data_IF_857750818354
#
_entry.id   IF_857750818354
#
_cell.length_a   1.000
_cell.length_b   1.000
_cell.length_c   1.000
_cell.angle_alpha   90.00
_cell.angle_beta   90.00
_cell.angle_gamma   90.00
#
_symmetry.space_group_name_H-M   'P 1'
#
loop_
_entity.id
_entity.type
_entity.pdbx_description
1 polymer ?
#
# COMPACT_ATOMS: atom_id res chain seq x y z
N UNK A 1 -13.66 6.64 -7.27
CA UNK A 1 -12.92 6.07 -6.88
C UNK A 1 -13.53 5.26 -5.59
N UNK A 2 -12.78 3.81 -5.13
CA UNK A 2 -13.33 3.09 -4.01
C UNK A 2 -12.27 3.29 -2.77
N UNK A 3 -13.00 3.40 -1.66
CA UNK A 3 -12.15 3.17 -0.66
C UNK A 3 -12.39 1.99 0.31
N UNK A 4 -11.08 1.38 0.72
CA UNK A 4 -11.15 0.13 1.30
C UNK A 4 -9.98 0.63 3.12
N UNK A 5 -10.92 -0.31 3.70
CA UNK A 5 -10.47 -0.25 5.40
C UNK A 5 -9.78 -1.38 5.21
N UNK A 6 -8.56 -1.72 4.95
CA UNK A 6 -7.77 -3.09 5.14
C UNK A 6 -8.33 -4.25 6.07
N UNK A 7 -8.89 -3.58 7.25
CA UNK A 7 -9.14 -4.30 8.77
C UNK A 7 -10.74 -4.51 8.19
N UNK A 8 -11.05 -4.31 8.01
CA UNK A 8 -12.96 -4.85 7.81
C UNK A 8 -12.87 -5.09 6.35
N UNK A 9 -12.21 -4.93 5.05
CA UNK A 9 -12.31 -5.07 3.68
C UNK A 9 -11.46 -6.72 3.44
N UNK A 10 -12.71 -7.36 3.01
CA UNK A 10 -12.04 -8.97 1.95
C UNK A 10 -10.55 -8.31 0.92
N UNK A 11 -9.63 -8.83 1.57
CA UNK A 11 -7.98 -8.56 1.05
C UNK A 11 -8.75 -8.96 -1.34
N UNK A 12 -9.25 -9.88 -1.47
CA UNK A 12 -9.51 -10.75 -2.92
C UNK A 12 -10.14 -9.37 -3.24
N UNK A 13 -11.32 -8.70 -2.44
CA UNK A 13 -11.81 -7.74 -3.53
C UNK A 13 -10.85 -6.48 -4.03
N UNK A 14 -10.27 -5.97 -2.40
CA UNK A 14 -8.82 -4.97 -2.80
C UNK A 14 -8.05 -5.25 -3.79
N UNK A 15 -7.69 -6.40 -4.02
CA UNK A 15 -6.91 -7.10 -5.42
C UNK A 15 -7.29 -7.08 -6.49
N UNK A 16 -8.81 -7.52 -6.12
CA UNK A 16 -9.53 -7.41 -8.11
C UNK A 16 -9.63 -5.65 -8.58
N UNK A 17 -9.63 -4.57 -7.38
CA UNK A 17 -10.05 -3.88 -7.88
C UNK A 17 -8.37 -2.58 -8.10
N UNK A 18 -7.24 -2.89 -7.09
CA UNK A 18 -6.13 -2.99 -7.54
C UNK A 18 -5.95 -3.54 -9.10
N UNK A 19 -6.42 -4.55 -9.51
CA UNK A 19 -5.90 -4.90 -11.12
C UNK A 19 -6.97 -3.87 -11.97
N UNK A 20 -8.23 -3.67 -11.75
CA UNK A 20 -8.68 -2.75 -12.39
C UNK A 20 -8.58 -1.70 -12.75
N UNK A 21 -7.86 -0.95 -11.86
CA UNK A 21 -7.12 0.56 -11.09
C UNK A 21 -5.92 0.74 -12.09
N UNK A 22 -5.76 2.01 -12.77
CA UNK A 22 -4.55 2.47 -13.02
C UNK A 22 -3.99 3.23 -11.67
N UNK A 23 -4.24 3.48 -11.02
CA UNK A 23 -3.37 3.79 -9.96
C UNK A 23 -4.18 3.46 -8.39
N UNK A 24 -2.99 3.14 -7.81
CA UNK A 24 -3.53 2.92 -5.85
C UNK A 24 -2.95 3.87 -5.34
N UNK A 25 -3.63 4.40 -4.26
CA UNK A 25 -2.93 4.96 -2.83
C UNK A 25 -3.74 4.26 -2.19
N UNK A 26 -1.99 3.95 -0.79
CA UNK A 26 -1.89 3.18 0.19
C UNK A 26 -1.26 4.11 1.54
N UNK A 27 -2.54 3.77 2.58
CA UNK A 27 -2.74 4.43 3.49
C UNK A 27 -2.28 3.83 4.65
N UNK A 28 -1.12 4.14 5.43
CA UNK A 28 -0.47 3.39 6.82
C UNK A 28 -0.20 4.73 8.08
N UNK A 29 -0.61 4.21 9.06
CA UNK A 29 -0.60 4.71 9.95
C UNK A 29 0.98 3.84 10.89
N UNK A 30 2.21 4.82 11.22
CA UNK A 30 3.04 4.42 11.92
C UNK A 30 2.92 3.88 13.44
N UNK A 31 3.17 2.36 13.39
CA UNK A 31 2.50 1.50 14.82
C UNK A 31 3.92 0.88 15.18
N UNK A 32 4.21 1.32 15.92
CA UNK A 32 5.85 0.86 16.75
C UNK A 32 6.87 1.13 16.01
N UNK A 33 7.17 2.13 15.16
CA UNK A 33 8.22 2.28 14.23
C UNK A 33 8.23 1.88 12.84
N UNK A 34 6.77 1.03 12.36
CA UNK A 34 6.60 0.34 11.90
C UNK A 34 5.17 0.12 11.08
N UNK A 35 5.23 -0.09 9.77
CA UNK A 35 3.49 -0.11 8.88
C UNK A 35 2.96 -1.30 9.72
N UNK A 36 1.60 -0.92 9.41
CA UNK A 36 0.70 -1.64 9.67
C UNK A 36 0.73 -3.21 9.25
N UNK A 37 0.67 -4.41 10.25
CA UNK A 37 1.09 -5.46 9.60
C UNK A 37 0.18 -5.49 8.21
N UNK A 38 -1.24 -5.34 8.64
CA UNK A 38 -2.24 -5.84 7.31
C UNK A 38 -2.24 -5.19 5.75
N UNK A 39 -1.48 -3.90 6.27
CA UNK A 39 -0.86 -3.29 5.31
C UNK A 39 0.53 -3.97 4.63
N UNK A 40 1.32 -4.04 5.37
CA UNK A 40 2.82 -4.87 4.73
C UNK A 40 2.11 -6.18 4.08
N UNK A 41 1.26 -7.29 4.75
CA UNK A 41 1.08 -8.25 3.94
C UNK A 41 0.30 -7.95 2.60
N UNK A 42 -0.39 -6.82 2.21
CA UNK A 42 -0.98 -6.57 0.97
C UNK A 42 0.01 -6.18 0.14
N UNK A 43 0.82 -5.13 0.52
CA UNK A 43 1.86 -5.10 -0.28
C UNK A 43 2.87 -6.26 -0.64
N UNK A 44 3.06 -7.26 -0.02
CA UNK A 44 4.02 -7.99 0.10
C UNK A 44 3.08 -8.77 -1.57
N UNK A 45 1.82 -9.33 -1.24
CA UNK A 45 0.93 -9.69 -2.09
C UNK A 45 1.21 -9.55 -3.52
N UNK A 46 0.95 -8.11 -3.14
CA UNK A 46 0.88 -6.81 -4.71
C UNK A 46 2.20 -6.78 -5.52
N UNK A 47 3.05 -7.39 -4.64
CA UNK A 47 4.49 -7.24 -5.25
C UNK A 47 4.83 -8.75 -5.97
N UNK A 48 4.30 -10.04 -5.12
CA UNK A 48 4.49 -11.37 -5.58
C UNK A 48 3.54 -11.60 -6.78
N UNK A 49 2.08 -10.59 -7.26
CA UNK A 49 1.07 -10.40 -7.97
C UNK A 49 1.99 -9.70 -9.43
N UNK A 50 3.07 -8.72 -9.24
CA UNK A 50 3.96 -8.25 -10.03
C UNK A 50 2.79 -7.33 -10.98
N UNK A 51 1.96 -6.76 -10.36
CA UNK A 51 1.12 -5.77 -11.20
C UNK A 51 2.26 -4.67 -12.16
N UNK A 52 1.57 -4.63 -13.22
CA UNK A 52 2.41 -3.87 -14.27
C UNK A 52 2.02 -2.72 -14.53
N UNK A 53 2.68 -1.35 -14.71
CA UNK A 53 2.09 -0.08 -15.23
C UNK A 53 1.06 0.44 -14.48
N UNK A 54 0.94 0.24 -13.18
CA UNK A 54 0.42 1.07 -12.35
C UNK A 54 0.92 2.26 -11.60
N UNK A 55 0.32 3.26 -11.48
CA UNK A 55 0.68 4.37 -10.59
C UNK A 55 0.28 3.94 -9.14
N UNK A 56 0.98 4.40 -8.06
CA UNK A 56 1.11 4.15 -6.83
C UNK A 56 1.87 5.83 -6.17
N UNK A 57 0.72 5.71 -4.54
CA UNK A 57 1.28 6.75 -4.01
C UNK A 57 1.22 6.21 -2.61
N UNK A 58 2.02 6.60 -1.38
CA UNK A 58 1.95 5.88 -0.32
C UNK A 58 1.42 7.32 0.45
N UNK A 59 0.71 6.99 1.56
CA UNK A 59 0.33 8.46 2.58
C UNK A 59 -0.02 7.62 3.86
N UNK A 60 0.49 8.23 4.86
CA UNK A 60 -0.05 7.88 6.26
C UNK A 60 0.03 8.93 7.58
N UNK A 61 0.28 8.49 8.40
CA UNK A 61 0.09 9.05 9.70
C UNK A 61 1.74 9.16 10.94
N UNK A 62 1.72 9.73 11.69
CA UNK A 62 3.22 9.89 12.46
C UNK A 62 2.77 10.51 13.76
N UNK A 63 3.11 10.41 14.94
CA UNK A 63 3.13 10.80 16.40
C UNK A 63 4.18 11.54 16.15
N UNK A 64 5.14 11.26 16.09
CA UNK A 64 6.91 11.42 16.28
C UNK A 64 7.72 11.26 15.20
N UNK A 65 8.70 10.10 15.78
CA UNK A 65 9.47 10.04 14.86
C UNK A 65 9.21 8.93 13.38
N UNK A 66 7.77 9.02 13.43
CA UNK A 66 7.49 8.19 11.70
C UNK A 66 8.73 7.25 11.44
N UNK A 67 8.38 6.98 10.35
CA UNK A 67 9.10 5.94 9.22
C UNK A 67 8.39 5.24 9.00
N UNK A 68 7.44 4.98 9.13
CA UNK A 68 6.11 4.18 8.10
C UNK A 68 5.92 4.22 7.06
N UNK A 69 6.10 5.83 6.85
CA UNK A 69 5.48 6.36 5.70
C UNK A 69 6.81 6.00 4.37
N UNK A 70 8.06 6.21 5.10
CA UNK A 70 9.27 6.37 3.98
C UNK A 70 9.45 5.01 3.72
N UNK A 71 9.07 3.86 4.83
CA UNK A 71 9.66 1.89 4.33
C UNK A 71 8.03 1.77 3.47
N UNK A 72 6.98 2.44 3.28
CA UNK A 72 5.79 1.97 2.31
C UNK A 72 5.96 2.56 0.87
N UNK A 73 6.67 3.86 0.90
CA UNK A 73 6.83 4.61 -0.28
C UNK A 73 7.99 4.30 -1.25
N UNK A 74 8.97 3.32 0.04
CA UNK A 74 10.07 2.61 -0.59
C UNK A 74 9.56 1.08 -1.51
N UNK A 75 8.49 0.70 -0.66
CA UNK A 75 8.44 -0.79 -0.84
C UNK A 75 7.49 -0.70 -2.19
N UNK A 76 6.18 0.85 -2.23
CA UNK A 76 5.79 0.89 -3.45
C UNK A 76 6.70 1.29 -4.86
N UNK A 77 7.67 1.60 -4.78
CA UNK A 77 9.05 2.13 -5.39
C UNK A 77 9.19 0.85 -6.02
N UNK A 78 9.29 -0.46 -5.58
CA UNK A 78 9.54 -1.10 -6.60
C UNK A 78 8.99 -1.61 -7.91
N UNK A 79 9.84 -2.00 -9.10
CA UNK A 79 9.52 -2.11 -10.31
C UNK A 79 8.50 -2.52 -10.57
N UNK A 80 7.47 -2.79 -10.14
CA UNK A 80 5.97 -3.47 -10.21
C UNK A 80 5.00 -2.14 -10.01
N UNK A 81 5.54 -0.97 -9.41
CA UNK A 81 4.49 0.07 -9.28
C UNK A 81 5.47 1.29 -9.34
N UNK A 82 4.83 1.75 -10.47
CA UNK A 82 5.68 3.26 -10.87
C UNK A 82 5.33 4.39 -10.00
N UNK A 83 5.74 4.66 -8.30
CA UNK A 83 5.44 6.07 -8.27
C UNK A 83 6.43 6.79 -8.83
N UNK A 84 5.23 8.05 -8.92
CA UNK A 84 5.93 9.17 -9.22
C UNK A 84 5.39 10.15 -8.28
#
# INVERSE_FOLDING_TARGET
MKIFNVARSDKNDILTNVFRSKGVLVGTSTMNNVMMPKIAGLVEEMTGLRFRNKRASAFGSHGWSGGAVDRLSTACRMPALRCR
#
